data_IF_780273136855
#
_entry.id   IF_780273136855
#
_cell.length_a   1.000
_cell.length_b   1.000
_cell.length_c   1.000
_cell.angle_alpha   90.00
_cell.angle_beta   90.00
_cell.angle_gamma   90.00
#
_symmetry.space_group_name_H-M   'P 1'
#
loop_
_entity.id
_entity.type
_entity.pdbx_description
1 polymer ?
#
# COMPACT_ATOMS: atom_id res chain seq x y z
N UNK A 1 -27.71 -4.79 -24.96
CA UNK A 1 -28.23 -3.40 -25.67
C UNK A 1 -28.20 -2.82 -24.56
N UNK A 2 -27.27 -1.89 -25.29
CA UNK A 2 -26.32 -0.72 -23.86
C UNK A 2 -27.87 0.48 -23.31
N UNK A 3 -28.51 1.08 -21.92
CA UNK A 3 -29.04 1.99 -21.76
C UNK A 3 -28.34 2.85 -20.70
N UNK A 4 -28.07 3.65 -21.13
CA UNK A 4 -27.16 4.86 -20.13
C UNK A 4 -28.35 5.52 -19.51
N UNK A 5 -28.43 5.51 -18.47
CA UNK A 5 -29.19 6.61 -17.44
C UNK A 5 -28.91 7.94 -17.33
N UNK A 6 -29.69 8.82 -18.00
CA UNK A 6 -29.38 10.25 -18.02
C UNK A 6 -29.01 11.14 -16.70
N UNK A 7 -28.02 12.01 -16.49
CA UNK A 7 -28.04 13.16 -16.00
C UNK A 7 -29.38 14.01 -16.00
N UNK A 8 -29.88 14.51 -14.84
CA UNK A 8 -30.54 15.60 -15.11
C UNK A 8 -30.34 15.68 -13.34
N UNK A 9 -30.36 16.87 -12.91
CA UNK A 9 -30.57 17.16 -11.27
C UNK A 9 -31.96 17.69 -10.88
N UNK A 10 -33.00 16.89 -10.03
CA UNK A 10 -34.22 17.70 -9.70
C UNK A 10 -34.28 18.92 -9.53
N UNK A 11 -35.02 19.74 -9.92
CA UNK A 11 -35.68 21.07 -9.99
C UNK A 11 -36.02 21.32 -8.11
N UNK A 12 -35.38 20.32 -7.28
CA UNK A 12 -36.18 20.21 -5.82
C UNK A 12 -35.15 20.90 -4.75
N UNK A 13 -34.03 21.46 -5.44
CA UNK A 13 -32.57 22.10 -4.54
C UNK A 13 -33.48 23.71 -4.40
N UNK A 14 -34.53 23.93 -4.23
CA UNK A 14 -35.34 25.27 -3.26
C UNK A 14 -35.23 24.89 -1.69
N UNK A 15 -35.41 24.10 -1.52
CA UNK A 15 -35.39 23.65 0.28
C UNK A 15 -34.06 23.32 0.12
N UNK A 16 -33.31 24.47 0.85
CA UNK A 16 -31.79 24.32 1.33
C UNK A 16 -31.71 22.24 2.42
N UNK A 17 -31.33 21.76 1.87
CA UNK A 17 -30.82 20.59 2.43
C UNK A 17 -29.44 21.08 3.28
N UNK A 18 -29.72 21.44 4.39
CA UNK A 18 -28.28 21.95 5.35
C UNK A 18 -27.63 20.15 5.28
N UNK A 19 -27.16 19.92 4.70
CA UNK A 19 -25.94 18.59 4.97
C UNK A 19 -25.31 19.03 6.42
N UNK A 20 -25.48 18.44 7.68
CA UNK A 20 -25.26 18.46 8.61
C UNK A 20 -23.58 18.75 8.35
N UNK A 21 -23.31 19.98 8.23
CA UNK A 21 -21.75 20.52 8.26
C UNK A 21 -21.37 19.69 9.37
N UNK A 22 -20.34 18.80 9.21
CA UNK A 22 -19.42 17.96 10.32
C UNK A 22 -19.11 18.83 11.51
N UNK A 23 -20.11 18.41 12.11
CA UNK A 23 -19.88 19.47 13.62
C UNK A 23 -18.68 19.74 14.10
N UNK A 24 -17.99 20.83 14.81
CA UNK A 24 -16.98 21.18 15.20
C UNK A 24 -16.44 20.55 16.42
N UNK A 25 -17.57 19.01 17.13
CA UNK A 25 -16.92 18.40 17.70
C UNK A 25 -15.56 17.60 18.33
N UNK A 26 -14.91 17.95 19.25
CA UNK A 26 -13.34 17.06 18.91
C UNK A 26 -13.65 15.60 19.20
N UNK A 27 -14.56 14.78 18.71
CA UNK A 27 -15.11 13.33 20.14
C UNK A 27 -16.07 12.79 18.96
N UNK A 28 -15.80 12.66 17.41
CA UNK A 28 -15.83 12.19 16.27
C UNK A 28 -14.41 11.08 16.28
N UNK A 29 -13.73 10.47 17.12
CA UNK A 29 -12.77 9.87 16.47
C UNK A 29 -13.30 8.80 15.32
N UNK A 30 -13.09 9.15 13.69
CA UNK A 30 -13.52 8.43 12.85
C UNK A 30 -12.83 6.83 13.17
N UNK A 31 -13.54 5.65 12.62
CA UNK A 31 -12.48 4.28 12.55
C UNK A 31 -11.37 4.25 11.49
N UNK A 32 -10.48 3.78 12.18
CA UNK A 32 -9.19 3.64 11.45
C UNK A 32 -8.89 2.15 11.08
N UNK A 33 -8.27 1.67 10.36
CA UNK A 33 -7.78 0.35 9.80
C UNK A 33 -6.65 0.03 11.05
N UNK A 34 -7.13 -1.20 11.37
CA UNK A 34 -5.70 -1.59 12.55
C UNK A 34 -4.78 -2.02 11.35
N UNK A 35 -3.60 -1.62 11.55
CA UNK A 35 -2.06 -2.22 10.31
C UNK A 35 -1.08 -2.98 11.03
N UNK A 36 -1.95 -3.66 12.13
CA UNK A 36 -0.83 -4.57 13.24
C UNK A 36 -0.26 -5.38 12.57
N UNK A 37 -1.29 -6.23 11.75
CA UNK A 37 -1.16 -7.51 10.71
C UNK A 37 0.29 -7.35 9.94
N UNK A 38 0.51 -5.96 9.56
CA UNK A 38 2.00 -5.21 8.21
C UNK A 38 3.01 -5.09 9.72
N UNK A 39 3.09 -4.07 10.32
CA UNK A 39 3.81 -3.42 11.57
C UNK A 39 3.01 -2.77 13.03
N UNK A 40 3.50 -2.33 14.05
CA UNK A 40 2.74 -2.34 14.86
C UNK A 40 2.66 -0.84 15.41
N UNK A 41 3.43 -0.03 14.26
CA UNK A 41 3.18 1.51 14.14
C UNK A 41 4.50 1.70 13.15
N UNK A 42 4.57 2.86 13.14
CA UNK A 42 6.05 3.80 12.28
C UNK A 42 7.13 3.15 13.21
N UNK A 43 7.21 3.20 14.60
CA UNK A 43 8.36 3.14 15.24
C UNK A 43 8.34 1.50 15.23
N UNK A 44 8.16 0.55 14.65
CA UNK A 44 8.29 -0.83 14.88
C UNK A 44 9.83 -1.20 14.40
N UNK A 45 10.39 -1.83 14.87
CA UNK A 45 11.59 -1.95 14.74
C UNK A 45 11.91 -2.98 13.49
N UNK A 46 10.49 -3.73 13.74
CA UNK A 46 10.72 -4.43 12.28
C UNK A 46 10.64 -3.88 10.72
N UNK A 47 10.47 -2.93 10.61
CA UNK A 47 10.57 -1.64 9.77
C UNK A 47 12.15 -1.72 9.07
N UNK A 48 13.10 -1.37 10.52
CA UNK A 48 14.05 -1.14 9.94
C UNK A 48 15.16 -2.37 9.45
N UNK A 49 14.68 -3.51 10.03
CA UNK A 49 15.12 -4.57 9.75
C UNK A 49 14.73 -5.13 8.86
N UNK A 50 13.78 -5.12 8.04
CA UNK A 50 12.76 -5.64 6.80
C UNK A 50 13.80 -4.36 5.66
N UNK A 51 13.54 -3.83 6.26
CA UNK A 51 14.30 -2.34 5.04
C UNK A 51 15.92 -2.87 4.45
N UNK A 52 16.91 -2.85 5.42
CA UNK A 52 18.01 -3.81 5.92
C UNK A 52 18.77 -4.74 4.93
N UNK A 53 17.20 -5.92 5.42
CA UNK A 53 17.22 -7.50 4.86
C UNK A 53 17.41 -7.18 3.35
N UNK A 54 15.88 -6.31 2.72
CA UNK A 54 15.78 -6.50 1.29
C UNK A 54 16.66 -5.43 0.97
N UNK A 55 17.50 -4.72 1.19
CA UNK A 55 18.45 -3.76 0.84
C UNK A 55 19.64 -4.97 0.42
N UNK A 56 20.22 -5.65 1.63
CA UNK A 56 21.09 -6.94 0.92
C UNK A 56 20.29 -7.79 0.22
N UNK A 57 19.57 -8.25 0.28
CA UNK A 57 18.83 -9.44 -0.35
C UNK A 57 18.87 -8.68 -1.72
N UNK A 58 18.55 -7.23 -2.10
CA UNK A 58 18.57 -7.05 -4.02
C UNK A 58 19.56 -6.68 -4.07
N UNK A 59 20.57 -6.24 -3.32
CA UNK A 59 21.89 -5.84 -4.11
C UNK A 59 22.62 -7.20 -4.46
N UNK A 60 22.57 -8.31 -3.44
CA UNK A 60 22.63 -10.13 -3.77
C UNK A 60 22.59 -10.78 -4.48
N UNK A 61 21.24 -10.04 -4.89
CA UNK A 61 20.16 -10.39 -6.15
C UNK A 61 20.80 -10.01 -7.40
N UNK A 62 21.17 -8.87 -7.59
CA UNK A 62 21.22 -8.40 -8.90
C UNK A 62 23.01 -8.39 -8.99
N UNK A 63 23.97 -8.90 -8.04
CA UNK A 63 25.09 -8.99 -8.16
C UNK A 63 25.28 -10.41 -8.94
N UNK A 64 24.35 -11.89 -8.42
CA UNK A 64 24.26 -12.86 -9.06
C UNK A 64 24.17 -13.07 -10.10
N UNK A 65 22.20 -11.87 -10.70
CA UNK A 65 21.51 -12.72 -11.94
C UNK A 65 21.92 -11.54 -12.69
N UNK A 66 22.65 -10.63 -12.70
CA UNK A 66 22.20 -9.56 -13.92
C UNK A 66 23.33 -9.90 -14.92
N UNK A 67 22.36 -10.08 -16.27
CA UNK A 67 23.44 -10.30 -17.64
C UNK A 67 23.27 -11.58 -17.54
N UNK A 68 23.16 -12.89 -16.91
CA UNK A 68 23.56 -14.51 -16.79
C UNK A 68 22.25 -14.99 -16.58
N UNK A 69 20.69 -14.19 -16.70
CA UNK A 69 19.88 -14.88 -16.87
C UNK A 69 19.82 -15.57 -17.89
N UNK A 70 19.72 -15.29 -19.35
CA UNK A 70 19.68 -16.14 -20.42
C UNK A 70 20.55 -17.61 -20.43
N UNK A 71 21.86 -17.78 -19.40
CA UNK A 71 22.30 -18.90 -18.87
C UNK A 71 21.39 -20.07 -18.52
N UNK A 72 20.50 -19.52 -17.30
CA UNK A 72 20.12 -20.48 -16.37
C UNK A 72 19.34 -21.85 -17.29
N UNK A 73 19.50 -22.35 -16.63
CA UNK A 73 18.59 -23.85 -16.58
C UNK A 73 16.95 -23.37 -15.92
N UNK A 74 16.31 -24.16 -16.42
CA UNK A 74 14.81 -24.09 -15.82
C UNK A 74 15.01 -24.06 -14.20
N UNK A 75 15.72 -25.01 -13.66
CA UNK A 75 15.35 -24.79 -12.01
C UNK A 75 16.29 -23.76 -11.42
N UNK A 76 17.88 -23.23 -12.07
CA UNK A 76 17.91 -22.20 -11.17
C UNK A 76 17.22 -20.60 -11.94
N UNK A 77 16.41 -20.72 -12.90
CA UNK A 77 15.44 -19.62 -13.57
C UNK A 77 14.51 -19.60 -12.31
N UNK A 78 13.85 -20.72 -12.17
CA UNK A 78 12.82 -20.89 -11.27
C UNK A 78 13.26 -20.15 -9.35
N UNK A 79 13.90 -20.77 -8.98
CA UNK A 79 14.96 -20.28 -7.99
C UNK A 79 15.39 -19.32 -7.88
N UNK A 80 15.56 -18.23 -8.98
CA UNK A 80 16.25 -16.65 -9.21
C UNK A 80 14.31 -15.91 -9.23
N UNK A 81 13.63 -16.67 -9.91
CA UNK A 81 12.01 -16.05 -9.63
C UNK A 81 11.69 -16.15 -8.44
N UNK A 82 12.06 -17.06 -7.43
CA UNK A 82 11.04 -16.94 -6.50
C UNK A 82 11.89 -16.49 -5.11
N UNK A 83 13.32 -15.97 -5.63
CA UNK A 83 13.89 -15.23 -4.68
C UNK A 83 13.63 -13.30 -5.00
N UNK A 84 13.48 -13.27 -7.15
CA UNK A 84 12.71 -11.95 -6.96
C UNK A 84 11.13 -11.78 -6.09
N UNK A 85 10.48 -12.90 -6.24
CA UNK A 85 9.44 -12.69 -5.38
C UNK A 85 9.22 -12.43 -4.20
N UNK A 86 9.92 -13.09 -3.52
CA UNK A 86 10.45 -12.68 -2.11
C UNK A 86 10.90 -11.22 -2.15
N UNK A 87 11.49 -10.83 -2.40
CA UNK A 87 11.96 -9.52 -2.42
C UNK A 87 10.91 -8.59 -2.47
N UNK A 88 9.98 -8.77 -3.37
CA UNK A 88 9.02 -7.61 -3.90
C UNK A 88 8.15 -8.18 -2.72
N UNK A 89 7.93 -9.14 -2.51
CA UNK A 89 6.89 -9.08 -0.90
C UNK A 89 6.89 -8.29 -0.12
N UNK A 90 8.52 -8.56 -0.15
CA UNK A 90 8.65 -7.98 1.37
C UNK A 90 8.54 -6.43 1.51
N UNK A 91 9.02 -5.64 0.12
CA UNK A 91 8.45 -4.18 -0.08
C UNK A 91 7.37 -4.18 -0.07
N UNK A 92 6.67 -5.01 -1.41
CA UNK A 92 5.47 -4.54 -0.82
C UNK A 92 4.55 -4.65 0.33
N UNK A 93 5.10 -5.15 1.28
CA UNK A 93 4.19 -4.95 2.78
C UNK A 93 5.04 -4.01 3.02
N UNK A 94 6.03 -2.85 3.20
CA UNK A 94 6.35 -1.87 3.25
C UNK A 94 6.01 -0.83 2.62
N UNK A 95 5.49 -0.99 1.68
CA UNK A 95 5.00 0.19 0.89
C UNK A 95 3.62 0.18 1.21
N UNK A 96 2.62 -0.83 1.14
CA UNK A 96 1.34 -0.71 1.80
C UNK A 96 1.23 -0.22 3.12
N UNK A 97 2.26 -0.65 4.12
CA UNK A 97 2.28 -0.15 5.54
C UNK A 97 2.41 1.45 5.08
N UNK A 98 3.11 2.11 4.81
CA UNK A 98 3.42 3.76 4.61
C UNK A 98 1.88 4.09 3.86
N UNK A 99 1.35 3.87 2.97
CA UNK A 99 0.23 4.01 2.08
C UNK A 99 -0.78 4.18 3.03
N UNK A 100 -0.99 3.09 3.60
CA UNK A 100 -2.29 3.14 4.44
C UNK A 100 -2.30 3.99 5.58
N UNK A 101 -1.15 3.93 6.31
CA UNK A 101 -1.34 4.82 7.58
C UNK A 101 -0.71 5.88 7.11
N UNK A 102 -0.24 6.51 6.03
CA UNK A 102 -0.38 8.27 5.84
C UNK A 102 -1.94 8.49 4.83
N UNK A 103 -2.65 7.41 4.11
CA UNK A 103 -4.08 7.52 4.04
C UNK A 103 -5.19 7.75 4.84
N UNK A 104 -4.78 7.11 6.11
CA UNK A 104 -5.44 7.14 7.57
C UNK A 104 -5.44 8.60 8.03
N UNK A 105 -3.93 9.51 7.82
CA UNK A 105 -4.19 10.53 8.03
C UNK A 105 -2.58 11.20 7.73
N UNK A 106 -3.14 12.46 6.56
CA UNK A 106 -2.08 12.68 5.48
C UNK A 106 -1.40 13.89 6.23
N UNK A 107 -1.76 14.20 7.94
CA UNK A 107 -1.07 15.29 8.03
C UNK A 107 -0.15 14.68 9.07
N UNK A 108 0.35 13.82 9.24
CA UNK A 108 1.13 13.17 10.20
C UNK A 108 2.63 12.71 9.43
N UNK A 109 3.82 13.39 9.82
CA UNK A 109 4.76 13.20 8.87
C UNK A 109 5.45 12.26 8.56
#
# INVERSE_FOLDING_TARGET
MTVTRPLALPDDMAGVTVWPEAGTDAAFALPSWTLTDLYRGTEDQAIEADLARLEADAIAFAAALRGTVAGLDGAALAAAIARYEAIEQGLGRLHTFAQLNFSADATVP
#
